data_IF_498728024728
#
_entry.id   IF_498728024728
#
_cell.length_a   1.000
_cell.length_b   1.000
_cell.length_c   1.000
_cell.angle_alpha   90.00
_cell.angle_beta   90.00
_cell.angle_gamma   90.00
#
_symmetry.space_group_name_H-M   'P 1'
#
loop_
_entity.id
_entity.type
_entity.pdbx_description
1 polymer ?
#
# COMPACT_ATOMS: atom_id res chain seq x y z
N UNK A 1 -21.25 -5.18 15.06
CA UNK A 1 -20.49 -3.86 14.47
C UNK A 1 -19.29 -3.39 15.21
N UNK A 2 -18.76 -2.84 14.47
CA UNK A 2 -17.31 -2.15 14.78
C UNK A 2 -17.43 -1.08 15.99
N UNK A 3 -16.68 -1.42 16.91
CA UNK A 3 -16.77 -0.25 17.71
C UNK A 3 -16.59 1.21 17.42
N UNK A 4 -16.59 2.74 17.66
CA UNK A 4 -16.19 3.75 17.15
C UNK A 4 -16.78 4.24 16.30
N UNK A 5 -18.19 4.04 15.42
CA UNK A 5 -18.69 4.47 14.59
C UNK A 5 -18.05 4.79 13.09
N UNK A 6 -18.05 5.89 12.67
CA UNK A 6 -17.92 6.24 11.77
C UNK A 6 -16.18 6.28 11.30
N UNK A 7 -15.23 6.46 12.79
CA UNK A 7 -14.24 6.49 12.93
C UNK A 7 -13.35 5.68 13.94
N UNK A 8 -13.59 4.21 13.42
CA UNK A 8 -12.75 3.09 14.27
C UNK A 8 -11.19 3.34 14.46
N UNK A 9 -10.49 2.71 15.48
CA UNK A 9 -9.46 3.18 15.70
C UNK A 9 -8.78 1.46 15.46
N UNK A 10 -7.38 1.34 15.67
CA UNK A 10 -7.20 0.17 15.25
C UNK A 10 -7.38 -0.90 16.79
N UNK A 11 -7.05 -0.21 17.69
CA UNK A 11 -7.61 -1.12 18.62
C UNK A 11 -9.38 -1.76 18.75
N UNK A 12 -9.93 -0.95 18.39
CA UNK A 12 -11.15 -1.62 18.00
C UNK A 12 -11.38 -2.42 16.28
N UNK A 13 -10.47 -2.66 15.76
CA UNK A 13 -10.09 -3.64 14.67
C UNK A 13 -9.44 -5.06 15.69
N UNK A 14 -8.66 -4.92 16.66
CA UNK A 14 -7.89 -5.56 17.27
C UNK A 14 -8.61 -6.58 18.04
N UNK A 15 -9.73 -5.93 19.21
CA UNK A 15 -10.48 -6.32 19.44
C UNK A 15 -12.08 -7.30 19.28
N UNK A 16 -11.84 -6.76 17.82
CA UNK A 16 -12.89 -7.73 16.90
C UNK A 16 -12.26 -8.82 16.32
N UNK A 17 -10.71 -8.86 16.02
CA UNK A 17 -10.30 -9.52 15.17
C UNK A 17 -10.17 -10.96 16.55
N UNK A 18 -9.85 -10.44 17.82
CA UNK A 18 -9.61 -11.35 18.69
C UNK A 18 -10.71 -11.87 19.27
N UNK A 19 -12.10 -10.97 19.07
CA UNK A 19 -13.27 -12.45 19.35
C UNK A 19 -14.09 -12.93 18.14
N UNK A 20 -13.47 -12.80 17.03
CA UNK A 20 -13.94 -13.80 15.85
C UNK A 20 -13.15 -14.80 15.54
N UNK A 21 -11.79 -14.92 16.19
CA UNK A 21 -10.51 -15.68 15.79
C UNK A 21 -11.33 -17.22 15.70
N UNK A 22 -12.06 -17.28 16.83
CA UNK A 22 -12.76 -18.89 16.94
C UNK A 22 -13.94 -19.66 15.88
N UNK A 23 -14.72 -18.50 15.49
CA UNK A 23 -15.46 -18.42 14.85
C UNK A 23 -15.21 -19.32 13.25
N UNK A 24 -16.26 -19.97 12.62
CA UNK A 24 -16.02 -20.55 11.48
C UNK A 24 -15.84 -19.77 9.91
N UNK A 25 -16.41 -18.45 10.30
CA UNK A 25 -16.84 -17.30 9.34
C UNK A 25 -15.92 -16.01 9.62
N UNK A 26 -14.90 -16.50 10.20
CA UNK A 26 -13.35 -15.67 10.33
C UNK A 26 -12.53 -15.29 9.41
N UNK A 27 -12.76 -15.65 8.70
CA UNK A 27 -11.97 -15.74 7.04
C UNK A 27 -12.46 -14.28 6.65
N UNK A 28 -13.85 -14.49 6.45
CA UNK A 28 -14.98 -13.22 5.73
C UNK A 28 -14.83 -12.35 6.71
N UNK A 29 -15.01 -12.58 7.78
CA UNK A 29 -15.35 -11.33 8.36
C UNK A 29 -13.31 -10.18 8.70
N UNK A 30 -13.05 -10.84 8.51
CA UNK A 30 -11.40 -10.62 8.29
C UNK A 30 -11.25 -9.65 6.83
N UNK A 31 -11.60 -10.76 5.81
CA UNK A 31 -11.70 -10.17 4.61
C UNK A 31 -12.34 -8.79 4.35
N UNK A 32 -13.42 -9.05 5.38
CA UNK A 32 -14.36 -7.27 5.08
C UNK A 32 -13.99 -6.18 5.42
N UNK A 33 -13.09 -6.83 7.31
CA UNK A 33 -12.37 -5.87 7.94
C UNK A 33 -11.73 -4.84 6.44
N UNK A 34 -10.65 -5.77 6.27
CA UNK A 34 -9.44 -5.57 4.99
C UNK A 34 -10.00 -4.75 4.19
N UNK A 35 -10.75 -5.11 3.72
CA UNK A 35 -11.96 -3.82 3.10
C UNK A 35 -12.19 -3.18 2.58
N UNK A 36 -12.80 -3.06 4.31
CA UNK A 36 -13.50 -1.60 4.69
C UNK A 36 -12.39 -0.68 5.03
N UNK A 37 -10.67 -1.03 4.94
CA UNK A 37 -9.55 0.22 5.23
C UNK A 37 -9.56 0.74 4.03
N UNK A 38 -9.08 2.04 4.08
CA UNK A 38 -9.18 3.06 3.27
C UNK A 38 -7.62 2.68 2.72
N UNK A 39 -7.73 2.88 1.52
CA UNK A 39 -5.92 2.49 0.70
C UNK A 39 -5.37 3.83 0.92
N UNK A 40 -4.34 3.32 1.27
CA UNK A 40 -2.61 4.23 0.93
C UNK A 40 -2.63 5.05 0.03
N UNK A 41 -2.53 6.51 0.29
CA UNK A 41 -2.19 7.27 -1.07
C UNK A 41 -0.73 8.09 -0.38
N UNK A 42 0.02 8.48 -1.30
CA UNK A 42 0.84 9.50 -1.34
C UNK A 42 1.17 10.83 -0.89
N UNK A 43 1.30 11.08 0.14
CA UNK A 43 0.86 12.82 0.35
C UNK A 43 1.84 13.38 0.83
N UNK A 44 2.23 14.74 0.45
CA UNK A 44 3.30 15.41 1.95
C UNK A 44 2.82 15.61 3.56
N UNK A 45 1.25 15.68 3.48
CA UNK A 45 1.31 15.77 4.73
C UNK A 45 1.35 14.32 5.38
N UNK A 46 1.18 14.80 6.96
CA UNK A 46 1.75 13.41 7.58
C UNK A 46 0.52 12.66 8.32
N UNK A 47 0.08 11.47 7.52
CA UNK A 47 -1.15 11.12 8.03
C UNK A 47 -1.18 10.09 9.21
N UNK A 48 0.22 9.77 9.66
CA UNK A 48 0.28 8.79 10.35
C UNK A 48 -0.12 6.87 9.54
N UNK A 49 -0.02 5.93 10.04
CA UNK A 49 0.12 4.86 9.76
C UNK A 49 -1.07 4.23 10.47
N UNK A 50 -2.48 4.05 10.10
CA UNK A 50 -3.98 3.38 10.94
C UNK A 50 -3.22 1.56 11.29
N UNK A 51 -2.39 0.95 10.30
CA UNK A 51 -2.49 -0.26 10.54
C UNK A 51 -1.13 -0.78 11.50
N UNK A 52 -0.31 -0.05 11.36
CA UNK A 52 0.66 0.01 12.45
C UNK A 52 0.63 1.14 13.71
N UNK A 53 -0.14 1.75 13.59
CA UNK A 53 -0.53 2.43 14.77
C UNK A 53 0.80 3.49 14.98
N UNK A 54 1.07 3.91 14.01
CA UNK A 54 2.27 5.06 14.10
C UNK A 54 1.74 6.02 13.83
N UNK A 55 2.36 7.11 14.94
CA UNK A 55 1.74 8.99 14.55
C UNK A 55 2.62 9.45 13.07
N UNK A 56 3.29 8.73 12.76
CA UNK A 56 4.17 9.29 11.85
C UNK A 56 4.90 8.30 10.72
N UNK A 57 4.70 8.28 9.56
CA UNK A 57 5.08 7.08 8.53
C UNK A 57 5.48 7.73 7.62
N UNK A 58 6.73 7.38 7.37
CA UNK A 58 7.35 7.59 5.59
C UNK A 58 7.69 6.34 4.78
N UNK A 59 7.72 6.08 3.74
CA UNK A 59 8.13 5.15 2.48
C UNK A 59 9.66 5.40 2.62
N UNK A 60 10.56 4.89 3.08
CA UNK A 60 12.37 5.52 3.38
C UNK A 60 13.13 4.23 2.69
N UNK A 61 12.84 2.37 2.63
CA UNK A 61 14.20 1.47 2.64
C UNK A 61 13.76 1.33 1.48
N UNK A 62 12.95 1.38 0.25
CA UNK A 62 12.93 1.12 -1.23
C UNK A 62 13.62 2.25 -2.56
N UNK A 63 14.31 2.74 -2.40
CA UNK A 63 14.15 4.52 -3.09
C UNK A 63 15.05 3.78 -4.57
N UNK A 64 15.27 2.78 -4.76
CA UNK A 64 15.64 2.06 -6.07
C UNK A 64 14.02 1.57 -7.29
N UNK A 65 13.20 1.19 -6.02
CA UNK A 65 12.01 0.81 -6.96
C UNK A 65 10.73 1.50 -6.31
N UNK A 66 10.85 2.56 -5.56
CA UNK A 66 9.69 3.60 -5.06
C UNK A 66 10.24 4.74 -5.05
N UNK A 67 9.28 5.88 -6.10
CA UNK A 67 10.33 6.98 -6.19
C UNK A 67 9.49 8.04 -4.62
N UNK A 68 8.63 7.58 -3.91
CA UNK A 68 8.84 8.23 -2.88
C UNK A 68 9.48 8.23 -1.70
N UNK A 69 10.49 7.10 -1.48
CA UNK A 69 11.09 6.88 -0.91
C UNK A 69 12.31 8.20 -1.19
N UNK A 70 12.71 7.57 -2.89
CA UNK A 70 14.02 8.11 -3.13
C UNK A 70 13.51 9.67 -2.71
N UNK A 71 12.37 10.88 -2.89
CA UNK A 71 12.03 11.92 -2.53
C UNK A 71 12.57 12.49 -0.87
N UNK A 72 12.04 11.07 0.12
CA UNK A 72 12.50 11.29 1.08
C UNK A 72 14.11 11.36 1.61
N UNK A 73 14.72 10.16 0.76
CA UNK A 73 16.22 10.46 0.50
C UNK A 73 16.69 11.76 0.30
N UNK A 74 16.28 12.71 -0.64
CA UNK A 74 16.41 13.80 -1.35
C UNK A 74 16.63 14.65 -0.30
N UNK A 75 14.87 14.60 0.00
CA UNK A 75 14.44 15.75 1.25
C UNK A 75 15.61 15.94 2.27
N UNK A 76 15.82 14.58 2.82
CA UNK A 76 17.23 14.42 3.53
C UNK A 76 18.39 15.23 3.65
N UNK A 77 18.53 14.51 2.20
CA UNK A 77 20.13 15.17 1.93
C UNK A 77 20.21 16.61 1.92
N UNK A 78 18.81 17.20 1.42
CA UNK A 78 19.09 18.59 1.46
C UNK A 78 19.20 19.17 2.81
N UNK A 79 17.73 18.71 3.95
CA UNK A 79 18.48 19.10 5.22
C UNK A 79 19.71 19.38 5.74
N UNK A 80 20.23 17.96 5.78
CA UNK A 80 21.36 17.81 6.17
C UNK A 80 22.07 18.89 5.69
N UNK A 81 22.48 19.00 4.33
CA UNK A 81 23.39 20.16 3.82
C UNK A 81 22.92 21.48 4.08
N UNK A 82 21.57 21.69 4.62
CA UNK A 82 21.49 23.25 5.28
C UNK A 82 21.68 23.47 6.50
N UNK A 83 22.25 22.92 7.09
CA UNK A 83 22.57 22.98 8.48
C UNK A 83 23.68 23.16 8.76
N UNK A 84 24.91 23.85 8.07
CA UNK A 84 25.82 24.63 7.93
C UNK A 84 27.04 23.87 8.09
N UNK A 85 28.61 24.11 8.04
CA UNK A 85 29.58 23.53 7.87
C UNK A 85 29.66 22.29 8.34
N UNK A 86 29.83 20.84 7.93
CA UNK A 86 30.61 19.99 9.02
C UNK A 86 29.71 18.78 8.36
N UNK A 87 29.03 18.90 7.32
CA UNK A 87 28.54 17.72 6.77
C UNK A 87 29.51 16.57 6.77
N UNK A 88 29.76 15.42 7.19
CA UNK A 88 30.52 14.39 7.32
C UNK A 88 30.12 13.30 5.95
N UNK A 89 29.47 14.03 4.64
CA UNK A 89 28.91 13.31 4.00
C UNK A 89 29.56 12.83 2.51
N UNK A 90 30.46 11.67 2.65
CA UNK A 90 31.49 11.44 2.25
C UNK A 90 30.85 11.50 0.33
N UNK A 91 31.26 11.73 -0.53
CA UNK A 91 30.86 11.68 -1.58
C UNK A 91 31.70 10.34 -2.22
N UNK A 92 30.84 9.63 -3.51
CA UNK A 92 31.75 9.08 -4.31
C UNK A 92 32.42 9.41 -4.75
N UNK A 93 34.08 9.06 -5.37
CA UNK A 93 35.26 9.36 -5.73
C UNK A 93 35.13 9.80 -7.38
N UNK A 94 35.33 11.26 -7.61
CA UNK A 94 34.37 11.38 -8.88
C UNK A 94 33.27 11.86 -8.78
N UNK A 95 32.17 11.85 -8.10
CA UNK A 95 30.73 12.49 -8.22
C UNK A 95 31.07 14.01 -8.62
N UNK A 96 30.65 14.67 -9.38
CA UNK A 96 30.17 15.91 -10.01
C UNK A 96 29.14 16.41 -8.96
N UNK A 97 30.05 17.84 -8.21
CA UNK A 97 29.16 18.47 -6.85
C UNK A 97 27.59 18.79 -7.45
N UNK A 98 26.42 18.71 -6.99
CA UNK A 98 25.04 18.69 -7.05
C UNK A 98 25.21 19.89 -6.17
N UNK A 99 24.16 21.40 -6.72
CA UNK A 99 24.03 22.40 -6.03
C UNK A 99 22.66 21.75 -5.20
N UNK A 100 22.63 22.90 -4.48
CA UNK A 100 21.74 22.88 -3.01
C UNK A 100 20.33 22.37 -3.60
N UNK A 101 19.52 22.83 -4.36
CA UNK A 101 18.42 23.97 -5.20
C UNK A 101 18.36 22.76 -6.30
N UNK A 102 19.37 21.76 -6.90
CA UNK A 102 19.28 20.56 -7.37
C UNK A 102 18.89 19.24 -6.60
N UNK A 103 19.26 19.24 -5.37
CA UNK A 103 18.52 17.96 -4.52
C UNK A 103 17.54 18.04 -4.13
N UNK A 104 16.88 18.96 -3.92
CA UNK A 104 15.67 18.71 -3.33
C UNK A 104 14.71 20.38 -4.11
N UNK A 105 14.08 20.27 -5.53
CA UNK A 105 13.58 21.36 -5.93
C UNK A 105 12.12 21.54 -5.85
N UNK A 106 11.77 20.55 -4.74
CA UNK A 106 10.43 20.79 -4.68
C UNK A 106 9.52 22.03 -3.89
N UNK A 107 8.46 22.22 -4.00
CA UNK A 107 7.86 22.92 -3.15
C UNK A 107 6.06 22.19 -2.94
N UNK A 108 5.43 22.72 -2.37
CA UNK A 108 4.64 22.45 -1.87
C UNK A 108 3.69 21.81 -2.51
N UNK A 109 3.16 22.19 -3.77
CA UNK A 109 2.15 21.80 -5.07
C UNK A 109 2.79 20.54 -5.90
N UNK A 110 4.06 20.86 -5.96
CA UNK A 110 5.17 19.78 -6.57
C UNK A 110 5.01 18.75 -6.12
N UNK A 111 4.95 18.69 -4.47
CA UNK A 111 5.26 17.35 -4.11
C UNK A 111 3.63 16.12 -3.83
N UNK A 112 2.76 17.32 -3.98
CA UNK A 112 1.40 16.95 -4.19
C UNK A 112 1.06 16.31 -5.23
N UNK A 113 1.03 16.95 -6.72
CA UNK A 113 1.49 15.79 -7.60
C UNK A 113 2.10 15.04 -7.79
N UNK A 114 3.35 15.12 -7.05
CA UNK A 114 4.05 14.00 -7.45
C UNK A 114 3.71 12.61 -6.37
N UNK A 115 2.84 13.04 -5.17
CA UNK A 115 2.03 11.76 -4.27
C UNK A 115 0.77 11.24 -5.29
N UNK A 116 0.17 12.31 -6.08
CA UNK A 116 -1.23 11.96 -6.53
C UNK A 116 -0.55 10.89 -7.98
N UNK A 117 0.56 11.09 -8.64
CA UNK A 117 0.81 10.35 -9.58
C UNK A 117 1.34 9.19 -8.75
N UNK A 118 2.49 9.07 -7.78
CA UNK A 118 2.77 7.85 -7.32
C UNK A 118 1.69 7.01 -7.20
N UNK A 119 0.76 7.31 -6.45
CA UNK A 119 -0.49 6.66 -6.00
C UNK A 119 -1.02 6.55 -6.81
N UNK A 120 -1.39 7.13 -8.28
CA UNK A 120 -2.30 6.23 -9.41
C UNK A 120 -0.87 5.04 -10.48
N UNK A 121 -0.20 5.57 -10.07
CA UNK A 121 0.79 4.50 -10.92
C UNK A 121 1.11 3.27 -10.35
N UNK A 122 0.99 2.91 -8.56
CA UNK A 122 1.03 1.90 -7.35
C UNK A 122 -0.49 1.20 -7.87
N UNK A 123 -1.66 2.16 -8.11
CA UNK A 123 -2.57 1.43 -8.11
C UNK A 123 -2.71 0.64 -9.79
N UNK A 124 -2.18 1.23 -10.45
CA UNK A 124 -2.05 0.68 -11.82
C UNK A 124 -1.29 -0.38 -12.25
N UNK A 125 -0.27 -0.80 -11.46
CA UNK A 125 0.42 -1.40 -11.40
C UNK A 125 -0.29 -2.99 -10.81
N UNK A 126 -1.13 -2.70 -9.59
CA UNK A 126 -1.61 -3.46 -9.09
C UNK A 126 -2.62 -4.39 -9.69
N UNK A 127 -3.37 -2.86 -10.22
CA UNK A 127 -4.16 -3.88 -11.51
C UNK A 127 -3.75 -4.45 -12.37
N UNK A 128 -2.73 -4.32 -13.02
CA UNK A 128 -2.09 -5.36 -13.87
C UNK A 128 -1.44 -6.38 -13.57
N UNK A 129 -0.98 -6.40 -12.25
CA UNK A 129 -0.42 -7.75 -11.53
C UNK A 129 -2.18 -8.69 -11.71
N UNK A 130 -2.72 -8.29 -10.95
CA UNK A 130 -4.19 -8.94 -11.00
C UNK A 130 -4.93 -9.03 -11.89
N UNK A 131 -4.74 -8.89 -13.20
CA UNK A 131 -5.18 -9.09 -14.61
C UNK A 131 -4.72 -9.92 -14.97
N UNK A 132 -3.11 -10.21 -15.23
CA UNK A 132 -2.65 -11.30 -15.48
C UNK A 132 -2.99 -12.32 -14.64
N UNK A 133 -2.88 -12.23 -12.98
CA UNK A 133 -3.44 -13.53 -12.51
C UNK A 133 -4.85 -13.97 -12.63
N UNK A 134 -5.55 -13.44 -12.77
CA UNK A 134 -6.62 -13.59 -13.14
C UNK A 134 -6.80 -14.40 -14.61
N UNK A 135 -5.87 -13.98 -15.77
CA UNK A 135 -5.50 -14.41 -16.86
C UNK A 135 -5.40 -15.87 -16.67
N UNK A 136 -3.68 -16.00 -16.08
CA UNK A 136 -3.56 -17.36 -16.02
C UNK A 136 -4.59 -18.20 -15.35
N UNK A 137 -4.76 -18.09 -14.07
CA UNK A 137 -6.18 -18.57 -13.63
C UNK A 137 -6.94 -19.70 -14.35
N UNK A 138 -7.49 -18.62 -15.36
CA UNK A 138 -8.29 -18.78 -16.22
C UNK A 138 -8.29 -19.39 -17.44
N UNK A 139 -6.46 -19.21 -17.84
CA UNK A 139 -5.99 -20.31 -18.65
C UNK A 139 -5.93 -21.47 -18.35
N UNK A 140 -5.12 -21.73 -17.55
CA UNK A 140 -5.10 -22.95 -16.27
C UNK A 140 -6.40 -23.69 -16.42
N UNK A 141 -7.87 -23.01 -15.78
CA UNK A 141 -9.05 -23.71 -15.47
C UNK A 141 -9.70 -23.90 -17.20
N UNK A 142 -9.34 -23.76 -17.96
CA UNK A 142 -9.89 -23.83 -19.72
C UNK A 142 -10.27 -25.14 -19.92
N UNK A 143 -9.48 -25.95 -19.81
CA UNK A 143 -9.69 -27.65 -19.95
C UNK A 143 -10.02 -28.16 -18.92
N UNK A 144 -10.44 -27.44 -18.05
CA UNK A 144 -10.71 -28.58 -16.75
C UNK A 144 -12.81 -28.14 -16.36
N UNK A 145 -13.33 -27.60 -17.66
CA UNK A 145 -14.64 -27.16 -17.61
C UNK A 145 -15.34 -28.12 -17.80
N UNK A 146 -16.47 -28.20 -16.53
CA UNK A 146 -17.08 -29.93 -16.30
C UNK A 146 -16.72 -30.66 -14.86
N UNK A 147 -15.66 -30.15 -14.56
CA UNK A 147 -15.02 -30.87 -13.43
C UNK A 147 -15.71 -30.15 -12.12
N UNK A 148 -16.15 -30.86 -10.74
CA UNK A 148 -16.53 -30.19 -9.85
C UNK A 148 -15.48 -29.83 -8.84
N UNK A 149 -15.53 -28.72 -7.97
CA UNK A 149 -14.41 -27.90 -7.16
C UNK A 149 -15.02 -27.58 -5.85
N UNK A 150 -14.22 -27.66 -4.89
CA UNK A 150 -14.73 -27.31 -3.67
C UNK A 150 -14.31 -25.78 -3.78
N UNK A 151 -15.34 -24.99 -2.81
CA UNK A 151 -15.42 -23.45 -3.14
C UNK A 151 -15.97 -22.88 -1.66
N UNK A 152 -15.53 -21.64 -1.44
CA UNK A 152 -16.53 -20.75 -0.74
C UNK A 152 -16.63 -19.45 -1.31
N UNK A 153 -17.78 -19.05 -0.65
CA UNK A 153 -18.76 -17.87 -1.40
C UNK A 153 -18.02 -16.73 -0.79
N UNK A 154 -17.23 -15.98 -2.04
CA UNK A 154 -16.62 -14.70 -1.73
C UNK A 154 -17.32 -13.49 -1.83
N UNK A 155 -18.28 -13.23 -2.49
CA UNK A 155 -19.54 -12.08 -2.55
C UNK A 155 -20.84 -12.66 -3.10
N UNK A 156 -21.66 -12.12 -2.57
CA UNK A 156 -23.35 -11.72 -3.14
C UNK A 156 -23.42 -10.67 -3.96
N UNK A 157 -24.00 -10.63 -5.27
CA UNK A 157 -24.47 -9.76 -5.84
C UNK A 157 -26.01 -9.92 -6.37
N UNK A 158 -26.42 -8.77 -7.12
CA UNK A 158 -27.97 -8.88 -7.64
C UNK A 158 -27.76 -9.62 -8.70
N UNK A 159 -26.47 -10.20 -9.54
CA UNK A 159 -26.72 -11.53 -10.67
C UNK A 159 -26.02 -12.40 -10.37
N UNK A 160 -25.15 -12.67 -9.20
CA UNK A 160 -24.92 -14.16 -8.83
C UNK A 160 -24.06 -14.29 -7.41
N UNK A 161 -23.63 -14.92 -7.45
CA UNK A 161 -22.70 -15.25 -6.26
C UNK A 161 -20.79 -15.90 -7.17
N UNK A 162 -19.64 -14.67 -6.35
CA UNK A 162 -18.58 -15.33 -6.69
C UNK A 162 -17.91 -16.22 -5.47
N UNK A 163 -17.38 -17.27 -6.13
CA UNK A 163 -16.84 -18.45 -5.85
C UNK A 163 -15.38 -18.35 -5.61
N UNK A 164 -14.57 -18.62 -4.78
CA UNK A 164 -13.29 -18.86 -4.68
C UNK A 164 -13.15 -19.99 -4.47
N UNK A 165 -12.11 -20.70 -4.96
CA UNK A 165 -11.99 -22.55 -5.35
C UNK A 165 -10.96 -22.48 -4.52
N UNK A 166 -10.74 -23.23 -3.74
CA UNK A 166 -10.66 -23.80 -2.42
C UNK A 166 -8.76 -24.31 -3.14
N UNK A 167 -8.55 -24.76 -4.10
CA UNK A 167 -7.08 -24.85 -4.64
C UNK A 167 -6.63 -24.21 -5.58
N UNK A 168 -7.66 -22.72 -5.80
CA UNK A 168 -6.69 -21.85 -6.53
C UNK A 168 -6.98 -20.50 -6.07
N UNK A 169 -5.53 -20.03 -5.08
CA UNK A 169 -5.38 -18.64 -4.01
C UNK A 169 -5.52 -17.52 -5.42
#
# INVERSE_FOLDING_TARGET
>A
DLPGGMKPTPEHYQSLLGRVEARDDSHIIQTMLLRSLSQAVYQPENAGHFGLHYEAYAHFTSPIRRYPDLLVHRAIRAAIRGRGKGTHIRRVKGAAPLKREKIYPYDTGAMVALGEQCSMTERRADDATREVDAWLKCDYLKDRIGEEFEGVIAAVTTFGVFVELSDLY
#
